data_IF_671047350389
#
_entry.id   IF_671047350389
#
_cell.length_a   1.000
_cell.length_b   1.000
_cell.length_c   1.000
_cell.angle_alpha   90.00
_cell.angle_beta   90.00
_cell.angle_gamma   90.00
#
_symmetry.space_group_name_H-M   'P 1'
#
loop_
_entity.id
_entity.type
_entity.pdbx_description
1 polymer ?
#
# COMPACT_ATOMS: atom_id res chain seq x y z
N UNK A 1 17.79 -16.51 3.14
CA UNK A 1 18.66 -15.13 2.71
C UNK A 1 18.22 -14.72 1.51
N UNK A 2 17.36 -13.99 1.11
CA UNK A 2 16.85 -13.12 0.60
C UNK A 2 16.71 -11.52 1.24
N UNK A 3 16.01 -12.14 2.40
CA UNK A 3 15.63 -10.60 3.03
C UNK A 3 16.83 -9.85 3.82
N UNK A 4 17.44 -10.74 4.31
CA UNK A 4 18.93 -10.60 4.97
C UNK A 4 19.52 -9.32 3.72
N UNK A 5 19.60 -9.91 2.29
CA UNK A 5 20.35 -9.26 1.17
C UNK A 5 19.72 -7.84 1.03
N UNK A 6 18.28 -8.40 1.13
CA UNK A 6 17.86 -7.05 0.89
C UNK A 6 17.85 -5.79 1.90
N UNK A 7 17.72 -6.70 3.08
CA UNK A 7 18.34 -5.53 4.59
C UNK A 7 19.66 -4.78 4.24
N UNK A 8 20.37 -5.58 3.67
CA UNK A 8 22.05 -5.12 3.66
C UNK A 8 21.90 -3.88 2.04
N UNK A 9 21.01 -4.19 1.15
CA UNK A 9 21.14 -3.28 -0.21
C UNK A 9 20.69 -1.96 0.48
N UNK A 10 19.58 -1.60 1.25
CA UNK A 10 18.95 -0.59 1.48
C UNK A 10 19.65 -0.33 2.74
N UNK A 11 20.39 -0.42 3.49
CA UNK A 11 21.18 0.09 4.21
C UNK A 11 22.51 0.82 3.67
N UNK A 12 22.92 0.69 2.30
CA UNK A 12 24.20 1.12 1.93
C UNK A 12 23.32 2.54 0.58
N UNK A 13 22.89 3.04 0.81
CA UNK A 13 22.82 4.67 0.45
C UNK A 13 24.04 5.58 0.44
N UNK A 14 24.61 5.58 -0.62
CA UNK A 14 25.43 6.64 -0.05
C UNK A 14 25.28 7.86 0.12
N UNK A 15 25.63 8.48 1.82
CA UNK A 15 24.38 10.09 0.83
C UNK A 15 26.15 10.93 0.31
N UNK A 16 25.91 11.26 -0.74
CA UNK A 16 26.96 12.74 -0.85
C UNK A 16 27.45 13.72 -0.12
N UNK A 17 28.25 13.91 -0.02
CA UNK A 17 28.68 14.80 1.33
C UNK A 17 27.54 16.60 0.75
N UNK A 18 27.73 17.42 1.70
CA UNK A 18 26.99 18.33 1.37
C UNK A 18 27.62 19.61 0.74
N UNK A 19 27.92 19.66 -0.54
CA UNK A 19 28.16 20.31 -1.39
C UNK A 19 26.86 20.89 -1.87
N UNK A 20 26.32 21.70 -1.77
CA UNK A 20 24.55 22.91 -2.49
C UNK A 20 24.27 21.73 -3.56
N UNK A 21 23.98 20.50 -3.47
CA UNK A 21 22.96 19.72 -3.96
C UNK A 21 22.99 18.44 -3.91
N UNK A 22 22.39 17.85 -2.44
CA UNK A 22 22.43 16.82 -1.74
C UNK A 22 21.59 16.11 -3.19
N UNK A 23 22.32 14.86 -3.52
CA UNK A 23 21.14 13.79 -4.26
C UNK A 23 21.44 12.47 -3.45
N UNK A 24 20.01 11.99 -3.81
CA UNK A 24 20.25 10.23 -3.80
C UNK A 24 19.07 9.83 -4.45
N UNK A 25 20.13 8.44 -5.18
CA UNK A 25 20.10 8.29 -6.16
C UNK A 25 19.58 6.66 -5.55
N UNK A 26 18.19 6.07 -6.32
CA UNK A 26 17.37 4.77 -5.73
C UNK A 26 18.07 3.57 -6.30
N UNK A 27 18.80 2.71 -5.87
CA UNK A 27 18.89 1.39 -6.69
C UNK A 27 17.99 0.78 -7.45
N UNK A 28 18.30 0.32 -8.77
CA UNK A 28 17.55 -0.28 -9.66
C UNK A 28 16.45 -1.50 -9.06
N UNK A 29 17.03 -2.17 -7.98
CA UNK A 29 16.42 -3.20 -7.22
C UNK A 29 15.06 -2.30 -6.33
N UNK A 30 15.56 -1.17 -5.77
CA UNK A 30 14.63 -0.73 -5.04
C UNK A 30 13.31 -0.08 -6.06
N UNK A 31 13.89 0.37 -7.04
CA UNK A 31 12.71 0.81 -8.30
C UNK A 31 11.91 -0.26 -8.75
N UNK A 32 12.75 -1.51 -8.94
CA UNK A 32 11.56 -2.84 -9.01
C UNK A 32 10.65 -3.25 -8.32
N UNK A 33 11.01 -3.71 -6.54
CA UNK A 33 10.43 -3.24 -5.65
C UNK A 33 9.30 -2.46 -5.56
N UNK A 34 9.67 -1.64 -5.79
CA UNK A 34 8.59 -0.35 -5.73
C UNK A 34 7.49 -0.82 -7.01
N UNK A 35 8.04 -0.71 -7.93
CA UNK A 35 6.98 -1.17 -9.10
C UNK A 35 5.84 -2.42 -8.58
N UNK A 36 6.44 -2.96 -7.95
CA UNK A 36 5.94 -4.90 -7.67
C UNK A 36 4.92 -4.56 -6.43
N UNK A 37 5.24 -3.11 -5.47
CA UNK A 37 4.25 -3.43 -4.64
C UNK A 37 3.39 -2.63 -4.63
N UNK A 38 3.51 -1.43 -5.82
CA UNK A 38 2.64 -0.56 -6.53
C UNK A 38 1.60 -1.11 -7.44
N UNK A 39 1.68 -2.28 -8.08
CA UNK A 39 1.36 -2.63 -9.23
C UNK A 39 -0.06 -3.40 -9.00
N UNK A 40 -1.23 -3.23 -9.21
CA UNK A 40 -2.44 -3.78 -8.88
C UNK A 40 -2.87 -4.83 -9.91
N UNK A 41 -3.18 -5.79 -9.26
CA UNK A 41 -3.84 -7.01 -10.47
C UNK A 41 -4.71 -6.53 -11.35
N UNK A 42 -5.93 -6.18 -10.98
CA UNK A 42 -7.31 -5.44 -11.15
C UNK A 42 -6.73 -4.64 -12.53
N UNK A 43 -6.33 -3.46 -11.97
CA UNK A 43 -5.80 -2.56 -12.94
C UNK A 43 -5.12 -3.20 -14.04
N UNK A 44 -4.30 -3.49 -13.82
CA UNK A 44 -3.25 -5.24 -15.14
C UNK A 44 -4.38 -5.51 -15.70
N UNK A 45 -5.48 -6.23 -15.42
CA UNK A 45 -6.81 -7.09 -16.34
C UNK A 45 -7.13 -5.87 -17.04
N UNK A 46 -7.43 -4.83 -16.62
CA UNK A 46 -8.48 -3.38 -17.49
C UNK A 46 -7.50 -2.94 -18.85
N UNK A 47 -6.25 -2.50 -18.03
CA UNK A 47 -5.00 -2.21 -18.99
C UNK A 47 -4.52 -3.10 -20.22
N UNK A 48 -4.18 -4.24 -19.82
CA UNK A 48 -3.78 -5.39 -21.00
C UNK A 48 -5.05 -5.71 -21.66
N UNK A 49 -6.46 -5.85 -21.42
CA UNK A 49 -7.49 -5.95 -22.36
C UNK A 49 -7.49 -4.69 -23.05
N UNK A 50 -7.37 -3.20 -22.76
CA UNK A 50 -7.36 -2.45 -23.58
C UNK A 50 -6.19 -1.72 -24.46
N UNK A 51 -5.28 -2.77 -24.15
CA UNK A 51 -4.05 -3.10 -24.92
C UNK A 51 -4.30 -3.94 -26.35
N UNK A 52 -4.72 -4.81 -25.78
CA UNK A 52 -5.24 -6.26 -26.62
C UNK A 52 -6.18 -5.37 -27.64
N UNK A 53 -7.20 -4.90 -26.99
CA UNK A 53 -8.09 -4.32 -28.10
C UNK A 53 -7.24 -3.32 -29.66
N UNK A 54 -6.73 -2.24 -28.91
CA UNK A 54 -5.93 -1.70 -29.72
C UNK A 54 -5.00 -2.17 -30.88
N UNK A 55 -4.28 -3.22 -30.57
CA UNK A 55 -3.70 -4.46 -31.17
C UNK A 55 -4.60 -4.89 -32.49
N UNK A 56 -6.09 -5.57 -31.77
CA UNK A 56 -6.71 -6.23 -32.60
C UNK A 56 -6.95 -4.64 -33.75
N UNK A 57 -7.40 -3.51 -33.50
CA UNK A 57 -7.48 -2.36 -34.19
C UNK A 57 -6.73 -1.80 -35.25
N UNK A 58 -5.29 -1.76 -34.50
CA UNK A 58 -4.02 -1.38 -35.54
C UNK A 58 -3.41 -2.38 -36.33
N UNK A 59 -3.37 -3.69 -35.66
CA UNK A 59 -2.38 -4.68 -36.25
C UNK A 59 -3.17 -5.83 -36.89
N UNK A 60 -4.47 -5.59 -37.28
CA UNK A 60 -5.97 -6.57 -37.53
C UNK A 60 -5.82 -7.53 -36.62
N UNK A 61 -6.95 -8.35 -36.76
CA UNK A 61 -7.27 -9.09 -36.18
C UNK A 61 -6.66 -11.04 -36.14
N UNK A 62 -5.76 -11.14 -37.12
CA UNK A 62 -5.02 -12.02 -37.20
C UNK A 62 -3.80 -11.84 -35.77
N UNK A 63 -3.54 -10.92 -35.68
CA UNK A 63 -1.98 -10.57 -34.55
C UNK A 63 -2.76 -10.92 -33.47
N UNK A 64 -3.96 -10.21 -32.80
CA UNK A 64 -4.93 -11.02 -32.19
C UNK A 64 -5.36 -11.95 -31.60
N UNK A 65 -5.67 -12.82 -32.95
CA UNK A 65 -5.86 -14.38 -32.86
C UNK A 65 -4.83 -15.12 -32.03
N UNK A 66 -3.09 -14.63 -32.59
CA UNK A 66 -1.78 -15.42 -32.29
C UNK A 66 -1.61 -14.94 -31.38
N UNK A 67 -1.90 -13.81 -30.66
CA UNK A 67 -1.75 -13.44 -29.22
C UNK A 67 -2.58 -14.31 -27.95
N UNK A 68 -3.96 -14.56 -28.17
CA UNK A 68 -4.98 -15.20 -27.79
C UNK A 68 -4.82 -17.19 -28.24
N UNK A 69 -4.27 -17.38 -28.70
CA UNK A 69 -3.47 -18.56 -29.26
C UNK A 69 -2.60 -18.86 -28.39
N UNK A 70 -1.85 -17.89 -28.29
CA UNK A 70 -0.30 -18.16 -27.59
C UNK A 70 -0.72 -18.19 -25.94
N UNK A 71 -1.50 -17.55 -25.42
CA UNK A 71 -2.08 -17.13 -24.14
C UNK A 71 -2.72 -19.14 -23.68
N UNK A 72 -3.77 -19.42 -24.87
CA UNK A 72 -4.45 -20.67 -24.82
C UNK A 72 -3.68 -21.90 -24.28
N UNK A 73 -2.28 -21.77 -25.12
CA UNK A 73 -1.07 -22.38 -25.25
C UNK A 73 -0.18 -22.61 -23.82
N UNK A 74 0.47 -21.49 -22.85
CA UNK A 74 0.49 -21.47 -21.72
C UNK A 74 -0.46 -21.50 -20.94
N UNK A 75 -1.54 -21.37 -21.30
CA UNK A 75 -3.19 -22.26 -20.00
C UNK A 75 -2.68 -23.68 -19.83
N UNK A 76 -3.03 -24.16 -21.26
CA UNK A 76 -2.65 -25.52 -21.44
C UNK A 76 -1.42 -26.20 -21.03
N UNK A 77 -0.61 -25.88 -20.92
CA UNK A 77 0.98 -25.95 -20.10
C UNK A 77 0.94 -26.14 -18.66
N UNK A 78 0.21 -24.52 -18.35
CA UNK A 78 -0.37 -25.11 -17.04
C UNK A 78 -1.11 -25.63 -16.25
N UNK A 79 -2.02 -26.26 -17.41
CA UNK A 79 -3.27 -27.59 -16.49
C UNK A 79 -2.37 -28.55 -16.73
N UNK A 80 -1.73 -28.96 -17.52
CA UNK A 80 -0.59 -30.17 -17.43
C UNK A 80 0.63 -30.42 -16.60
N UNK A 81 0.64 -29.17 -15.81
CA UNK A 81 1.72 -29.43 -14.83
C UNK A 81 0.88 -29.16 -13.56
N UNK A 82 0.09 -29.06 -13.52
CA UNK A 82 -0.68 -28.88 -12.01
C UNK A 82 -1.45 -29.92 -12.31
N UNK A 83 -1.97 -30.90 -12.77
CA UNK A 83 -2.19 -32.53 -13.46
C UNK A 83 -1.38 -33.32 -12.66
N UNK A 84 0.40 -32.90 -13.06
CA UNK A 84 1.32 -33.60 -12.70
C UNK A 84 1.42 -33.38 -11.40
N UNK A 85 1.49 -32.61 -10.94
CA UNK A 85 0.92 -32.39 -8.90
C UNK A 85 0.12 -32.86 -8.75
N UNK A 86 -1.00 -33.81 -9.58
CA UNK A 86 -2.59 -34.12 -8.67
C UNK A 86 -3.57 -33.01 -8.53
N UNK A 87 -3.53 -32.14 -9.01
CA UNK A 87 -4.27 -31.31 -9.23
C UNK A 87 -5.27 -30.79 -10.14
N UNK A 88 -5.89 -30.97 -9.93
CA UNK A 88 -7.05 -30.92 -10.93
C UNK A 88 -7.82 -29.52 -11.22
N UNK A 89 -7.20 -28.88 -12.23
CA UNK A 89 -7.82 -27.33 -12.43
C UNK A 89 -8.44 -27.24 -14.50
N UNK A 90 -9.82 -27.04 -13.93
CA UNK A 90 -10.38 -26.30 -15.36
C UNK A 90 -9.85 -25.93 -16.14
N UNK A 91 -10.11 -25.63 -17.21
CA UNK A 91 -9.02 -25.21 -18.41
C UNK A 91 -9.18 -23.66 -18.42
N UNK A 92 -10.78 -23.43 -18.01
CA UNK A 92 -11.37 -21.83 -18.11
C UNK A 92 -10.50 -21.24 -16.80
N UNK A 93 -10.72 -21.70 -16.00
CA UNK A 93 -9.71 -21.26 -14.93
C UNK A 93 -8.26 -21.09 -14.95
N UNK A 94 -7.38 -22.06 -15.59
CA UNK A 94 -6.04 -22.09 -15.87
C UNK A 94 -5.96 -20.89 -17.36
N UNK A 95 -6.81 -20.67 -18.03
CA UNK A 95 -6.49 -19.78 -18.85
C UNK A 95 -6.71 -18.19 -18.20
N UNK A 96 -7.68 -17.90 -16.96
CA UNK A 96 -7.93 -17.14 -16.71
C UNK A 96 -6.91 -16.84 -15.76
N UNK A 97 -6.02 -17.49 -15.35
CA UNK A 97 -5.25 -17.54 -14.08
C UNK A 97 -3.54 -16.87 -14.88
N UNK A 98 -3.36 -17.58 -16.39
CA UNK A 98 -3.16 -16.83 -17.46
C UNK A 98 -3.04 -15.78 -17.55
N UNK A 99 -3.85 -15.04 -18.13
CA UNK A 99 -4.62 -13.77 -18.48
C UNK A 99 -4.17 -12.71 -17.59
N UNK A 100 -4.40 -13.32 -16.25
CA UNK A 100 -4.29 -12.10 -15.06
C UNK A 100 -2.89 -12.37 -14.71
N UNK A 101 -2.02 -13.09 -15.57
CA UNK A 101 -0.88 -12.74 -14.60
C UNK A 101 -0.04 -12.80 -15.52
N UNK A 102 -0.50 -12.71 -17.20
CA UNK A 102 0.37 -11.89 -17.94
C UNK A 102 0.04 -10.37 -18.24
N UNK A 103 -0.91 -9.96 -17.75
CA UNK A 103 -1.43 -8.77 -17.76
C UNK A 103 -1.26 -7.79 -16.37
N UNK A 104 -1.04 -8.94 -15.15
CA UNK A 104 -0.06 -8.12 -14.92
C UNK A 104 1.34 -7.68 -14.38
N UNK A 105 2.14 -8.84 -14.71
CA UNK A 105 3.61 -9.03 -15.37
C UNK A 105 3.61 -7.55 -16.57
N UNK A 106 2.60 -7.52 -17.49
CA UNK A 106 2.71 -6.17 -18.78
C UNK A 106 2.92 -4.84 -17.61
N UNK A 107 1.68 -4.33 -16.65
CA UNK A 107 1.68 -3.57 -16.04
C UNK A 107 3.06 -3.22 -14.97
N UNK A 108 3.27 -4.29 -14.54
CA UNK A 108 4.69 -4.55 -13.40
C UNK A 108 5.97 -3.91 -14.18
N UNK A 109 5.89 -4.46 -15.52
CA UNK A 109 7.25 -4.56 -16.37
C UNK A 109 7.04 -2.59 -16.73
N UNK A 110 5.87 -2.00 -17.42
CA UNK A 110 5.47 -1.01 -17.31
C UNK A 110 5.98 0.18 -16.21
N UNK A 111 5.40 -0.16 -15.11
CA UNK A 111 6.12 0.54 -14.14
C UNK A 111 6.78 0.70 -13.42
N UNK A 112 8.35 -0.88 -13.21
CA UNK A 112 9.61 -0.79 -13.24
C UNK A 112 10.09 -0.12 -14.03
N UNK A 113 10.15 -0.28 -15.34
CA UNK A 113 10.94 0.84 -16.36
C UNK A 113 10.49 2.53 -16.06
N UNK A 114 9.44 2.83 -15.62
CA UNK A 114 8.77 4.05 -15.18
C UNK A 114 9.61 4.42 -13.94
N UNK A 115 9.97 3.74 -13.17
CA UNK A 115 10.67 3.55 -12.03
C UNK A 115 12.14 3.75 -12.02
N UNK A 116 12.79 3.27 -13.09
CA UNK A 116 14.08 3.14 -12.72
C UNK A 116 14.93 4.36 -13.25
N UNK A 117 15.83 4.73 -12.62
CA UNK A 117 16.79 6.21 -12.55
C UNK A 117 16.35 6.93 -11.90
N UNK A 118 15.60 6.51 -10.86
CA UNK A 118 14.83 7.10 -9.57
C UNK A 118 16.20 8.11 -9.11
N UNK A 119 15.92 9.66 -9.26
CA UNK A 119 16.88 10.43 -8.27
C UNK A 119 15.93 11.52 -7.67
N UNK A 120 16.42 11.71 -6.34
CA UNK A 120 15.63 12.65 -5.54
C UNK A 120 17.00 13.89 -5.39
N UNK A 121 16.71 15.29 -5.94
CA UNK A 121 17.90 16.24 -5.23
C UNK A 121 16.61 16.81 -4.79
N UNK A 122 17.93 17.75 -3.80
CA UNK A 122 17.49 18.99 -2.96
C UNK A 122 18.17 20.31 -3.24
N UNK A 123 17.96 21.07 -3.74
CA UNK A 123 18.43 22.61 -4.66
C UNK A 123 17.83 23.50 -3.65
N UNK A 124 18.24 24.61 -3.23
CA UNK A 124 17.26 26.14 -3.59
C UNK A 124 16.26 26.30 -2.61
N UNK A 125 15.89 25.14 -1.90
CA UNK A 125 14.59 25.29 -1.21
C UNK A 125 13.31 24.32 -2.02
N UNK A 126 14.16 23.64 -3.19
CA UNK A 126 12.88 23.28 -4.19
C UNK A 126 13.40 21.58 -3.81
N UNK A 127 12.65 20.13 -3.67
CA UNK A 127 12.79 19.06 -4.04
C UNK A 127 12.39 18.82 -5.04
N UNK A 128 13.39 17.92 -5.76
CA UNK A 128 13.19 17.67 -7.21
C UNK A 128 13.23 16.08 -7.58
N UNK A 129 12.05 15.67 -8.11
CA UNK A 129 12.02 14.16 -8.12
C UNK A 129 12.32 14.01 -9.77
N UNK A 130 12.97 13.31 -9.91
CA UNK A 130 13.39 12.60 -11.44
C UNK A 130 13.17 10.82 -11.55
N UNK A 131 12.63 10.62 -12.12
CA UNK A 131 12.88 8.93 -12.85
C UNK A 131 12.44 8.73 -14.53
N UNK A 132 12.41 7.28 -14.80
CA UNK A 132 11.99 6.86 -15.86
C UNK A 132 13.36 6.69 -16.88
N UNK A 133 13.02 5.77 -17.60
CA UNK A 133 14.11 5.58 -19.05
C UNK A 133 13.69 5.66 -20.07
N UNK A 134 11.99 5.49 -20.14
CA UNK A 134 11.97 5.67 -21.50
C UNK A 134 11.22 6.90 -21.75
N UNK A 135 10.17 7.31 -20.50
CA UNK A 135 9.82 8.68 -20.38
C UNK A 135 10.42 9.30 -19.39
N UNK A 136 11.32 10.37 -19.12
CA UNK A 136 11.45 11.18 -18.48
C UNK A 136 10.45 11.73 -17.38
N UNK A 137 10.34 11.22 -16.12
CA UNK A 137 9.04 12.07 -15.39
C UNK A 137 10.20 13.09 -14.54
N UNK A 138 9.96 14.45 -14.14
CA UNK A 138 10.11 15.16 -13.63
C UNK A 138 9.32 16.07 -13.06
N UNK A 139 9.10 16.28 -11.28
CA UNK A 139 8.80 16.78 -10.52
C UNK A 139 9.34 17.83 -9.72
N UNK A 140 8.85 18.63 -9.34
CA UNK A 140 9.46 19.95 -8.51
C UNK A 140 8.24 20.23 -7.21
N UNK A 141 8.99 20.10 -6.14
CA UNK A 141 8.11 20.14 -4.58
C UNK A 141 8.53 21.10 -3.87
N UNK A 142 7.94 22.65 -3.86
CA UNK A 142 8.10 23.34 -3.06
C UNK A 142 8.43 23.13 -1.12
N UNK A 143 9.91 23.06 -1.07
CA UNK A 143 9.90 22.12 0.39
C UNK A 143 9.50 22.62 1.32
N UNK A 144 9.14 24.79 1.40
CA UNK A 144 8.45 24.89 2.65
C UNK A 144 6.89 24.27 2.61
N UNK A 145 6.44 24.21 1.05
CA UNK A 145 4.82 24.25 0.96
C UNK A 145 4.63 22.18 0.89
N UNK A 146 5.21 21.80 1.66
CA UNK A 146 5.38 20.53 1.78
C UNK A 146 4.62 20.47 3.06
N UNK A 147 2.91 20.14 3.37
CA UNK A 147 1.97 19.41 4.21
C UNK A 147 2.16 18.19 4.69
N UNK A 148 3.07 17.49 4.34
CA UNK A 148 3.96 16.45 5.03
C UNK A 148 3.70 15.37 3.97
N UNK A 149 4.53 14.38 4.73
CA UNK A 149 5.26 13.02 3.75
C UNK A 149 4.34 12.21 4.44
N UNK A 150 4.01 11.06 3.39
CA UNK A 150 3.16 9.60 3.56
C UNK A 150 4.09 8.55 3.32
N UNK A 151 4.22 7.41 4.34
CA UNK A 151 4.55 6.49 4.24
C UNK A 151 3.53 5.16 4.04
N UNK A 152 3.71 4.48 2.61
CA UNK A 152 2.48 3.65 2.26
C UNK A 152 3.10 2.61 2.45
N UNK A 153 2.08 1.40 3.90
CA UNK A 153 3.00 0.25 4.34
C UNK A 153 1.81 -0.84 3.28
N UNK A 154 2.20 -2.24 2.80
CA UNK A 154 1.19 -3.13 2.58
C UNK A 154 2.00 -4.03 3.53
N UNK A 155 1.26 -5.35 3.47
CA UNK A 155 1.85 -6.22 4.09
C UNK A 155 3.39 -7.11 3.73
N UNK A 156 3.37 -6.73 2.30
CA UNK A 156 4.44 -6.75 1.85
C UNK A 156 5.63 -6.04 2.23
N UNK A 157 5.49 -4.70 1.89
CA UNK A 157 6.70 -3.64 2.30
C UNK A 157 6.75 -4.05 4.04
N UNK A 158 6.22 -4.26 4.77
CA UNK A 158 6.07 -4.68 5.94
C UNK A 158 7.28 -5.68 6.31
N UNK A 159 7.07 -6.96 5.70
CA UNK A 159 7.83 -7.74 5.83
C UNK A 159 9.11 -7.55 5.30
N UNK A 160 8.70 -6.74 4.08
CA UNK A 160 10.64 -5.77 3.54
C UNK A 160 11.27 -5.06 4.34
N UNK A 161 10.43 -4.31 5.01
CA UNK A 161 11.02 -3.41 6.21
C UNK A 161 10.94 -2.03 5.40
N UNK A 162 10.58 -1.93 4.71
CA UNK A 162 10.92 -1.12 3.44
C UNK A 162 9.87 -0.29 3.16
N UNK A 163 9.06 1.14 3.05
CA UNK A 163 8.37 1.36 2.36
C UNK A 163 8.94 2.87 1.06
N UNK A 164 7.67 2.89 0.67
CA UNK A 164 7.88 4.05 -0.17
C UNK A 164 7.42 5.60 0.44
N UNK A 165 7.60 6.80 0.33
CA UNK A 165 7.78 7.56 0.83
C UNK A 165 6.82 8.42 -0.59
N UNK A 166 5.66 8.94 -0.27
CA UNK A 166 5.19 10.26 -0.99
C UNK A 166 4.59 11.59 -0.35
N UNK A 167 4.81 12.84 -1.12
CA UNK A 167 4.38 13.81 -1.03
C UNK A 167 3.68 14.26 -1.90
N UNK A 168 1.87 14.69 -1.33
CA UNK A 168 1.34 15.55 -2.25
C UNK A 168 0.95 14.32 -3.26
N UNK A 169 0.54 12.79 -3.09
CA UNK A 169 0.41 11.85 -4.29
C UNK A 169 1.68 11.48 -4.85
N UNK A 170 2.59 12.78 -4.83
CA UNK A 170 3.96 12.06 -5.48
C UNK A 170 5.03 11.09 -5.20
N UNK A 171 5.30 9.93 -5.52
CA UNK A 171 6.45 8.97 -5.12
C UNK A 171 7.88 9.68 -4.98
N UNK A 172 7.81 10.28 -3.53
CA UNK A 172 9.33 11.03 -3.30
C UNK A 172 10.27 9.96 -3.83
N UNK A 173 10.06 9.02 -3.34
CA UNK A 173 11.15 8.01 -3.14
C UNK A 173 10.98 6.43 -2.71
N UNK A 174 11.42 5.38 -3.58
CA UNK A 174 10.62 4.17 -3.99
C UNK A 174 11.08 3.23 -2.67
N UNK A 175 10.36 2.06 -2.64
CA UNK A 175 10.33 1.49 -1.47
C UNK A 175 12.09 1.73 -0.23
N UNK A 176 12.37 1.58 0.46
CA UNK A 176 13.55 1.83 1.53
C UNK A 176 13.02 1.94 3.10
N UNK A 177 14.68 1.80 3.36
CA UNK A 177 14.45 1.43 5.04
C UNK A 177 13.92 2.39 6.04
N UNK A 178 13.38 2.02 7.24
CA UNK A 178 12.61 3.09 8.19
C UNK A 178 13.83 4.27 8.12
N UNK A 179 14.89 3.65 8.70
CA UNK A 179 16.34 4.61 9.14
C UNK A 179 16.85 5.64 8.08
N UNK A 180 17.22 5.17 6.44
CA UNK A 180 16.67 5.84 5.45
C UNK A 180 15.78 7.10 5.15
N UNK A 181 14.26 5.98 5.54
CA UNK A 181 13.22 6.90 5.24
C UNK A 181 13.45 8.15 5.91
N UNK A 182 13.69 7.80 8.09
CA UNK A 182 13.97 8.95 8.68
C UNK A 182 14.87 9.80 7.95
N UNK A 183 15.95 9.53 7.73
CA UNK A 183 17.54 10.14 7.59
C UNK A 183 16.47 11.46 5.86
N UNK A 184 15.56 11.00 4.50
CA UNK A 184 15.43 11.35 4.03
C UNK A 184 14.52 12.45 4.20
N UNK A 185 13.68 12.53 5.21
CA UNK A 185 12.61 12.93 6.06
C UNK A 185 13.01 14.86 6.95
N UNK A 186 14.34 13.93 7.90
CA UNK A 186 15.05 14.67 8.34
C UNK A 186 16.23 15.84 7.55
N UNK A 187 16.93 15.36 6.63
CA UNK A 187 17.76 15.84 6.05
C UNK A 187 17.08 16.73 4.59
N UNK A 188 16.48 16.06 3.68
CA UNK A 188 15.84 16.70 2.39
C UNK A 188 14.65 17.49 3.09
N UNK A 189 13.58 16.89 3.72
CA UNK A 189 12.02 17.46 4.19
C UNK A 189 12.50 18.59 4.88
N UNK A 190 13.42 18.21 6.14
CA UNK A 190 13.21 19.11 7.35
C UNK A 190 11.74 18.90 7.83
N UNK A 191 11.55 17.74 8.05
CA UNK A 191 10.62 17.18 9.30
C UNK A 191 11.34 16.03 10.23
N UNK A 192 11.57 16.60 11.63
CA UNK A 192 12.16 15.97 12.28
C UNK A 192 10.66 14.54 12.86
N UNK A 193 11.36 13.58 13.08
CA UNK A 193 10.56 12.08 13.32
C UNK A 193 9.96 12.73 14.61
N UNK A 194 8.46 11.96 14.57
CA UNK A 194 7.73 12.15 15.74
C UNK A 194 8.03 11.33 17.08
N UNK A 195 7.76 12.24 17.95
CA UNK A 195 8.01 11.87 19.17
C UNK A 195 6.91 11.01 19.94
N UNK A 196 7.20 9.93 20.42
CA UNK A 196 6.39 9.58 21.49
C UNK A 196 4.86 8.90 20.95
N UNK A 197 4.45 7.73 21.03
CA UNK A 197 3.52 6.82 20.39
C UNK A 197 2.53 5.90 21.51
N UNK A 198 1.30 7.06 21.08
CA UNK A 198 -0.06 6.24 21.60
C UNK A 198 -0.61 5.47 20.48
N UNK A 199 -0.65 4.07 20.94
CA UNK A 199 -1.70 2.94 20.19
C UNK A 199 -2.73 2.67 20.97
N UNK A 200 -3.54 2.39 19.56
CA UNK A 200 -5.22 1.30 20.06
C UNK A 200 -4.79 0.50 20.87
N UNK A 201 -5.59 0.43 22.08
CA UNK A 201 -5.45 -0.84 22.78
C UNK A 201 -5.69 -1.68 21.94
N UNK A 202 -6.00 -3.16 22.40
CA UNK A 202 -5.91 -4.71 22.24
C UNK A 202 -7.56 -4.61 22.31
N UNK A 203 -8.30 -4.29 22.61
CA UNK A 203 -9.71 -3.82 22.59
C UNK A 203 -10.56 -3.49 21.46
N UNK A 204 -9.74 -2.62 20.75
CA UNK A 204 -10.22 -2.30 19.56
C UNK A 204 -10.06 -2.96 18.38
N UNK A 205 -9.42 -4.46 18.97
CA UNK A 205 -8.72 -4.98 17.57
C UNK A 205 -10.59 -5.60 17.07
N UNK A 206 -11.34 -6.36 17.72
CA UNK A 206 -12.15 -6.38 17.18
C UNK A 206 -13.46 -5.38 16.34
N UNK A 207 -13.27 -4.04 16.51
CA UNK A 207 -13.91 -2.86 15.95
C UNK A 207 -13.47 -2.47 14.07
N UNK A 208 -12.12 -3.22 14.45
CA UNK A 208 -11.02 -2.91 13.15
C UNK A 208 -11.10 -4.34 12.18
N UNK A 209 -11.36 -5.32 12.96
CA UNK A 209 -11.64 -6.90 11.84
C UNK A 209 -12.92 -6.89 11.80
N UNK A 210 -14.02 -6.53 12.15
CA UNK A 210 -15.33 -6.81 12.38
C UNK A 210 -16.02 -6.68 10.51
N UNK A 211 -15.49 -6.03 9.45
CA UNK A 211 -15.78 -6.25 8.20
C UNK A 211 -14.85 -7.16 7.96
N UNK A 212 -13.72 -8.12 7.89
CA UNK A 212 -13.40 -9.07 7.19
C UNK A 212 -13.83 -10.33 7.96
N UNK A 213 -14.39 -10.05 9.38
CA UNK A 213 -14.83 -11.23 10.04
C UNK A 213 -16.30 -11.57 9.77
N UNK A 214 -16.73 -10.30 9.17
CA UNK A 214 -18.53 -11.14 8.91
C UNK A 214 -18.49 -11.88 7.40
N UNK A 215 -16.95 -10.68 6.44
CA UNK A 215 -17.03 -11.78 5.36
C UNK A 215 -16.79 -12.86 5.76
N UNK A 216 -16.10 -13.09 6.82
CA UNK A 216 -15.61 -14.65 6.90
C UNK A 216 -16.68 -15.46 7.12
N UNK A 217 -17.33 -14.89 7.74
CA UNK A 217 -18.71 -15.56 8.64
C UNK A 217 -19.67 -16.09 7.35
N UNK A 218 -20.12 -15.22 6.55
CA UNK A 218 -20.89 -14.85 5.31
C UNK A 218 -20.57 -16.27 4.04
N UNK A 219 -19.40 -16.66 4.02
CA UNK A 219 -18.72 -17.68 2.87
C UNK A 219 -18.42 -18.73 3.65
N UNK A 220 -18.35 -19.16 5.02
CA UNK A 220 -17.98 -20.02 5.84
C UNK A 220 -19.93 -20.49 5.86
N UNK A 221 -20.79 -19.62 6.33
CA UNK A 221 -21.96 -19.84 5.96
C UNK A 221 -22.83 -20.24 5.14
N UNK A 222 -22.04 -19.93 3.68
CA UNK A 222 -22.68 -20.08 2.37
C UNK A 222 -21.88 -21.32 1.96
N UNK A 223 -20.69 -21.83 2.11
CA UNK A 223 -19.84 -22.98 2.28
C UNK A 223 -20.83 -24.36 2.82
N UNK A 224 -21.15 -24.13 4.24
CA UNK A 224 -21.98 -24.83 4.85
C UNK A 224 -23.52 -24.76 3.89
N UNK A 225 -23.74 -24.39 3.71
CA UNK A 225 -25.04 -24.40 2.85
C UNK A 225 -25.02 -25.06 1.72
N UNK A 226 -23.63 -24.99 1.27
CA UNK A 226 -23.87 -26.03 -0.12
C UNK A 226 -23.62 -27.58 0.41
N UNK A 227 -23.05 -27.41 1.11
CA UNK A 227 -22.79 -28.72 1.84
C UNK A 227 -24.31 -29.78 1.91
N UNK A 228 -25.40 -29.08 2.25
CA UNK A 228 -26.36 -29.30 2.98
C UNK A 228 -27.21 -29.62 2.05
N UNK A 229 -27.29 -28.63 0.97
CA UNK A 229 -28.21 -28.49 0.24
C UNK A 229 -28.56 -29.13 -1.04
N UNK A 230 -27.01 -29.60 -1.91
CA UNK A 230 -26.26 -30.25 -2.89
C UNK A 230 -24.63 -30.61 -3.13
N UNK A 231 -24.62 -31.95 -3.00
CA UNK A 231 -23.22 -32.41 -3.11
C UNK A 231 -22.54 -32.71 -4.72
N UNK A 232 -23.30 -32.56 -5.23
CA UNK A 232 -23.14 -32.24 -7.03
C UNK A 232 -22.84 -31.18 -7.70
N UNK A 233 -23.67 -30.15 -7.21
CA UNK A 233 -23.46 -28.76 -8.04
C UNK A 233 -21.93 -27.63 -7.80
N UNK A 234 -21.30 -28.73 -7.24
CA UNK A 234 -20.40 -27.82 -6.27
C UNK A 234 -18.82 -27.40 -6.63
N UNK A 235 -17.90 -28.15 -7.86
CA UNK A 235 -16.98 -27.92 -7.79
C UNK A 235 -16.25 -26.33 -8.01
N UNK A 236 -17.17 -25.67 -8.64
CA UNK A 236 -17.17 -23.96 -9.79
C UNK A 236 -17.37 -23.17 -7.93
N UNK A 237 -18.82 -23.52 -7.05
CA UNK A 237 -18.94 -22.44 -6.01
C UNK A 237 -18.15 -23.10 -5.18
N UNK A 238 -18.01 -24.03 -4.42
CA UNK A 238 -17.39 -24.21 -3.72
C UNK A 238 -15.86 -23.33 -3.71
N UNK A 239 -14.87 -23.72 -4.89
CA UNK A 239 -13.61 -23.11 -5.17
C UNK A 239 -14.01 -21.50 -5.03
N UNK A 240 -15.00 -21.06 -5.32
CA UNK A 240 -15.07 -19.38 -5.23
C UNK A 240 -15.08 -19.24 -3.12
N UNK A 241 -15.94 -20.05 -2.85
CA UNK A 241 -16.30 -19.57 -1.65
C UNK A 241 -14.88 -19.94 -0.77
N UNK A 242 -14.03 -20.94 -0.79
CA UNK A 242 -13.00 -21.73 -0.45
C UNK A 242 -12.16 -20.20 -0.56
N UNK A 243 -11.76 -19.61 -1.83
CA UNK A 243 -10.80 -18.18 -2.00
C UNK A 243 -11.95 -17.07 -1.45
N UNK A 244 -12.85 -17.28 -1.20
CA UNK A 244 -13.09 -16.08 -0.26
C UNK A 244 -12.97 -16.37 1.53
N UNK A 245 -12.74 -17.45 1.41
CA UNK A 245 -12.67 -17.42 2.94
C UNK A 245 -10.92 -17.32 3.14
N UNK A 246 -10.39 -17.67 2.57
CA UNK A 246 -8.45 -17.45 2.32
C UNK A 246 -8.80 -16.13 2.72
N UNK A 247 -8.99 -15.09 1.41
CA UNK A 247 -8.67 -13.59 1.33
C UNK A 247 -9.32 -13.29 2.51
N UNK A 248 -10.75 -13.52 3.17
CA UNK A 248 -10.94 -12.92 4.46
C UNK A 248 -10.24 -13.62 5.54
N UNK A 249 -9.75 -14.25 5.73
CA UNK A 249 -8.39 -14.43 6.73
C UNK A 249 -7.20 -13.79 6.89
N UNK A 250 -6.84 -13.65 5.42
CA UNK A 250 -5.69 -12.67 5.03
C UNK A 250 -5.76 -11.22 5.19
N UNK A 251 -7.42 -10.93 5.41
CA UNK A 251 -7.45 -9.24 5.30
C UNK A 251 -7.60 -9.13 6.67
N UNK A 252 -8.03 -9.97 7.67
CA UNK A 252 -8.19 -9.88 8.99
C UNK A 252 -7.14 -9.97 9.45
N UNK A 253 -5.86 -10.92 9.19
CA UNK A 253 -4.62 -10.80 9.61
C UNK A 253 -3.78 -9.67 9.32
N UNK A 254 -4.32 -9.08 8.20
CA UNK A 254 -3.98 -7.62 7.73
C UNK A 254 -4.05 -6.85 8.40
N UNK A 255 -5.45 -6.36 8.90
CA UNK A 255 -6.28 -5.38 9.76
C UNK A 255 -5.84 -5.61 11.13
N UNK A 256 -5.58 -7.04 11.76
CA UNK A 256 -4.62 -7.55 13.19
C UNK A 256 -3.72 -6.37 13.05
N UNK A 257 -2.92 -6.73 12.34
CA UNK A 257 -1.09 -6.35 12.16
C UNK A 257 -0.98 -4.67 11.97
N UNK A 258 -2.42 -4.34 11.03
CA UNK A 258 -2.28 -2.74 11.04
C UNK A 258 -2.56 -1.92 11.80
N UNK A 259 -3.60 -2.75 12.53
CA UNK A 259 -3.49 -2.21 13.99
C UNK A 259 -2.89 -2.00 15.05
N UNK A 260 -2.40 -3.17 15.01
CA UNK A 260 -0.80 -2.62 16.13
C UNK A 260 0.07 -2.09 15.50
N UNK A 261 0.17 -1.70 14.52
CA UNK A 261 1.20 -0.90 14.00
C UNK A 261 1.07 0.71 13.77
N UNK A 262 -0.61 1.33 14.01
CA UNK A 262 -1.08 2.03 14.17
C UNK A 262 -0.81 3.01 15.48
N UNK A 263 -0.79 4.12 15.30
CA UNK A 263 -0.77 5.13 16.41
C UNK A 263 -0.49 6.15 16.19
N UNK A 264 -0.45 7.67 16.83
CA UNK A 264 -0.11 8.86 17.09
C UNK A 264 0.66 9.43 17.89
N UNK A 265 1.03 10.30 17.33
CA UNK A 265 2.18 11.24 18.31
C UNK A 265 1.83 11.88 19.62
N UNK A 266 2.43 11.49 20.44
CA UNK A 266 2.02 11.90 21.85
C UNK A 266 2.29 13.25 22.11
N UNK A 267 3.78 13.89 21.48
CA UNK A 267 3.60 15.39 20.97
C UNK A 267 3.90 16.10 20.23
N UNK A 268 2.75 16.40 19.87
CA UNK A 268 3.14 16.99 18.43
C UNK A 268 3.40 18.97 18.29
N UNK A 269 4.87 18.75 19.43
CA UNK A 269 5.21 20.49 19.37
C UNK A 269 5.61 20.70 18.05
N UNK A 270 6.64 20.32 17.70
CA UNK A 270 7.54 20.00 16.27
C UNK A 270 6.77 19.39 14.97
N UNK A 271 6.49 18.25 15.39
CA UNK A 271 5.81 17.22 14.52
C UNK A 271 5.17 16.48 14.64
N UNK A 272 3.67 16.02 13.77
CA UNK A 272 2.80 15.77 14.29
C UNK A 272 2.54 14.47 13.58
N UNK A 273 2.53 12.99 13.50
CA UNK A 273 2.39 12.12 13.50
C UNK A 273 1.20 11.38 13.36
N UNK A 274 0.70 10.71 12.35
CA UNK A 274 -0.41 9.94 12.86
C UNK A 274 -0.51 8.54 11.32
N UNK A 275 -0.26 6.99 12.23
CA UNK A 275 -0.62 6.01 11.24
C UNK A 275 -1.97 5.15 11.39
N UNK A 276 -2.47 5.16 10.15
CA UNK A 276 -3.78 4.67 9.92
C UNK A 276 -3.70 3.76 9.16
N UNK A 277 -5.02 3.12 9.28
CA UNK A 277 -5.25 2.26 7.99
C UNK A 277 -6.20 2.89 6.80
N UNK A 278 -5.81 2.71 5.52
CA UNK A 278 -7.01 3.19 4.89
C UNK A 278 -7.03 1.76 3.93
N UNK A 279 -8.11 1.00 3.81
CA UNK A 279 -8.25 -0.31 2.69
C UNK A 279 -7.39 -0.88 3.26
N UNK A 280 -6.63 -1.92 2.50
CA UNK A 280 -5.61 -2.80 2.04
C UNK A 280 -4.11 -2.15 3.22
N UNK A 281 -3.93 -0.98 2.92
CA UNK A 281 -2.53 0.00 3.22
C UNK A 281 -2.87 -0.03 4.72
N UNK A 282 -1.36 0.40 5.25
CA UNK A 282 -1.09 1.19 6.53
C UNK A 282 -0.61 2.72 5.81
N UNK A 283 -0.65 3.82 6.26
CA UNK A 283 -0.29 5.17 5.85
C UNK A 283 -0.09 5.55 7.63
N UNK A 284 1.02 5.92 7.12
CA UNK A 284 1.99 6.83 8.26
C UNK A 284 2.03 8.47 7.89
N UNK A 285 1.28 9.50 8.25
CA UNK A 285 1.21 10.24 7.89
C UNK A 285 2.56 11.37 8.57
N UNK A 286 3.61 12.14 8.29
CA UNK A 286 4.62 12.91 8.85
C UNK A 286 4.18 14.17 8.89
N UNK A 287 3.96 15.29 9.18
CA UNK A 287 4.08 16.41 9.07
C UNK A 287 4.29 17.93 10.00
N UNK A 288 4.96 19.28 9.72
CA UNK A 288 5.10 19.88 10.42
C UNK A 288 3.74 20.38 11.83
N UNK A 289 4.33 20.49 12.76
CA UNK A 289 2.81 21.10 13.47
C UNK A 289 2.46 22.33 12.90
N UNK A 290 3.07 23.19 12.50
CA UNK A 290 2.38 24.32 11.58
C UNK A 290 1.72 24.12 10.55
N UNK A 291 1.74 22.94 9.88
CA UNK A 291 0.85 22.92 8.51
C UNK A 291 -0.24 21.54 9.17
N UNK A 292 -0.41 21.57 10.62
CA UNK A 292 -2.04 21.02 11.20
C UNK A 292 -2.52 21.98 11.00
N UNK A 293 -3.84 21.98 10.53
CA UNK A 293 -4.90 23.04 10.27
C UNK A 293 -5.77 22.73 11.49
N UNK A 294 -6.29 21.54 11.52
CA UNK A 294 -6.91 21.39 13.18
C UNK A 294 -7.14 19.98 13.19
N UNK A 295 -7.79 19.60 14.32
CA UNK A 295 -8.37 18.15 14.73
C UNK A 295 -9.63 18.20 15.02
N UNK A 296 -9.82 17.27 14.84
CA UNK A 296 -11.19 16.58 14.55
C UNK A 296 -11.50 15.27 15.94
N UNK A 297 -11.97 15.18 16.86
CA UNK A 297 -12.68 14.02 17.37
C UNK A 297 -13.75 13.83 17.32
N UNK A 298 -14.36 12.87 17.41
CA UNK A 298 -15.58 12.09 17.38
C UNK A 298 -15.87 10.33 18.13
N UNK A 299 -16.96 10.50 18.89
CA UNK A 299 -17.00 9.41 19.33
C UNK A 299 -18.62 8.79 19.21
N UNK A 300 -18.64 7.50 18.54
CA UNK A 300 -20.09 6.83 18.45
C UNK A 300 -20.66 6.16 19.95
N UNK A 301 -21.64 6.07 19.96
CA UNK A 301 -22.23 5.57 21.40
C UNK A 301 -21.67 4.50 22.01
N UNK A 302 -20.75 3.46 21.30
CA UNK A 302 -19.84 2.34 21.97
C UNK A 302 -18.50 2.49 22.12
N UNK A 303 -18.34 3.43 21.27
CA UNK A 303 -16.75 4.32 21.60
C UNK A 303 -17.05 4.77 23.58
N UNK A 304 -18.15 5.65 23.67
CA UNK A 304 -17.93 6.47 24.96
C UNK A 304 -18.25 5.52 26.03
N UNK A 305 -19.08 4.21 25.96
CA UNK A 305 -18.71 3.43 26.99
C UNK A 305 -17.54 2.66 26.96
N UNK A 306 -16.44 2.26 25.75
CA UNK A 306 -15.40 2.00 26.18
C UNK A 306 -14.13 3.40 26.27
N UNK A 307 -14.47 4.56 26.46
CA UNK A 307 -13.48 4.88 26.77
C UNK A 307 -12.99 5.45 25.59
N UNK A 308 -13.15 5.12 24.34
CA UNK A 308 -12.39 5.69 23.07
C UNK A 308 -13.32 7.07 22.37
N UNK A 309 -12.06 6.95 21.01
CA UNK A 309 -12.67 8.01 20.12
C UNK A 309 -11.91 7.62 19.10
N UNK A 310 -12.61 8.08 18.05
CA UNK A 310 -11.68 8.65 16.71
C UNK A 310 -10.86 9.63 16.25
N UNK A 311 -9.90 9.95 15.85
CA UNK A 311 -8.88 10.95 15.55
C UNK A 311 -9.16 11.26 14.58
N UNK A 312 -9.62 12.66 13.38
CA UNK A 312 -8.71 13.02 12.50
C UNK A 312 -7.76 14.54 12.31
N UNK A 313 -6.84 13.91 12.11
CA UNK A 313 -5.80 15.55 11.92
C UNK A 313 -6.06 15.67 10.36
N UNK A 314 -6.23 17.01 10.28
CA UNK A 314 -6.73 17.32 9.07
C UNK A 314 -5.30 18.65 8.56
N UNK A 315 -4.24 18.01 7.62
CA UNK A 315 -3.58 19.32 6.74
C UNK A 315 -3.94 20.44 6.16
N UNK A 316 -3.10 21.62 6.51
CA UNK A 316 -3.24 22.73 6.18
C UNK A 316 -3.56 22.47 4.10
N UNK A 317 -3.30 21.48 3.47
CA UNK A 317 -3.74 21.11 2.37
C UNK A 317 -4.97 20.05 2.36
N UNK A 318 -6.02 20.69 3.21
CA UNK A 318 -7.17 19.63 3.14
C UNK A 318 -7.16 18.13 3.10
N UNK A 319 -5.72 17.77 3.14
CA UNK A 319 -5.50 16.01 3.92
C UNK A 319 -6.38 15.53 5.24
N UNK A 320 -7.32 15.00 4.85
CA UNK A 320 -7.75 14.18 6.40
C UNK A 320 -7.06 13.24 6.48
N UNK A 321 -6.39 12.82 7.77
CA UNK A 321 -5.78 11.45 8.23
C UNK A 321 -6.48 10.76 9.54
N UNK A 322 -7.34 9.99 9.56
CA UNK A 322 -8.02 9.45 10.66
C UNK A 322 -7.77 8.26 10.68
N UNK A 323 -7.47 8.00 12.31
CA UNK A 323 -7.15 6.94 13.15
C UNK A 323 -8.44 6.63 14.23
N UNK A 324 -8.71 5.64 14.25
CA UNK A 324 -10.08 5.07 14.98
C UNK A 324 -9.75 4.53 16.37
N UNK A 325 -10.47 4.51 17.16
CA UNK A 325 -10.80 3.59 18.30
C UNK A 325 -9.43 4.33 19.14
N UNK A 326 -8.85 5.32 19.39
CA UNK A 326 -7.56 5.65 20.39
C UNK A 326 -8.28 6.24 21.33
N UNK A 327 -7.22 5.87 22.61
CA UNK A 327 -8.07 6.14 23.91
C UNK A 327 -8.38 7.82 24.19
N UNK A 328 -9.31 7.95 24.35
CA UNK A 328 -9.78 9.21 24.12
C UNK A 328 -9.59 10.23 25.49
N UNK A 329 -8.95 9.97 27.45
CA UNK A 329 -8.05 10.47 27.86
C UNK A 329 -6.69 10.93 27.21
N UNK A 330 -6.17 10.11 26.32
CA UNK A 330 -4.83 10.44 26.16
C UNK A 330 -4.66 11.95 24.79
N UNK A 331 -5.93 11.07 23.53
CA UNK A 331 -6.43 12.62 22.62
C UNK A 331 -6.32 13.38 23.51
N UNK A 332 -7.21 13.82 24.48
CA UNK A 332 -7.48 15.24 25.00
C UNK A 332 -6.51 15.77 25.98
N UNK A 333 -5.43 15.18 26.48
CA UNK A 333 -4.34 15.01 26.89
C UNK A 333 -3.36 16.07 25.84
N UNK A 334 -3.18 15.37 24.54
CA UNK A 334 -2.47 15.32 23.57
C UNK A 334 -2.93 16.95 22.88
N UNK A 335 -4.01 17.07 22.34
CA UNK A 335 -5.11 17.76 21.99
C UNK A 335 -6.08 18.24 22.63
N UNK A 336 -5.67 19.25 23.88
CA UNK A 336 -6.63 19.89 24.62
C UNK A 336 -7.48 20.57 23.82
N UNK A 337 -8.98 20.78 24.78
CA UNK A 337 -10.09 21.55 24.07
C UNK A 337 -9.98 22.82 24.03
N UNK A 338 -9.57 24.08 23.06
CA UNK A 338 -9.83 25.49 23.46
C UNK A 338 -10.43 25.74 24.46
N UNK A 339 -10.19 26.37 25.33
CA UNK A 339 -11.27 26.90 26.26
C UNK A 339 -12.08 27.97 25.89
N UNK A 340 -12.85 28.08 25.27
CA UNK A 340 -13.96 28.74 25.22
C UNK A 340 -13.75 30.26 25.75
N UNK A 341 -13.39 31.27 24.82
CA UNK A 341 -12.98 32.64 25.14
C UNK A 341 -14.39 33.20 25.93
#
# INVERSE_FOLDING_TARGET
GGVSFYMKAVEHIPFLPENDGAYIRAKPFQSVVGAFVDTRALSGVITFGLFLNRIGSVFGDESFGRIMTALAGAAEGVTKLLAALHIGVPRVTAFAAVFVGVAWLFVFLGKALGMLRFRLSCESGFITVQRGILTLYECRLVRNNLAGVLCCDTLTTLLLRAAPLYAHDVLLFPPVSRRTAERILTKMCRIPPPSGHVKPPFSAMLGHCAAPLGWLGAFTAALLLTFIAEPFAAGLVQSVLWCGIVVSLWFTAAYAVYMRLSWLSSCPVETAGISFRRGARLYTAVMPAQKLAFTITGRNIFQRFSGMCDITLCSAGRKQYRLRNVPYDEVRRIFPPEKPA
#
